data_IF_846811082894
#
_entry.id   IF_846811082894
#
_cell.length_a   1.000
_cell.length_b   1.000
_cell.length_c   1.000
_cell.angle_alpha   90.00
_cell.angle_beta   90.00
_cell.angle_gamma   90.00
#
_symmetry.space_group_name_H-M   'P 1'
#
loop_
_entity.id
_entity.type
_entity.pdbx_description
1 polymer ?
#
# COMPACT_ATOMS: atom_id res chain seq x y z
N UNK A 1 -21.23 -12.13 43.68
CA UNK A 1 -20.47 -11.17 42.08
C UNK A 1 -18.99 -12.41 42.36
N UNK A 2 -19.13 -12.87 41.33
CA UNK A 2 -17.63 -14.18 41.19
C UNK A 2 -16.95 -13.56 40.31
N UNK A 3 -15.67 -13.84 40.95
CA UNK A 3 -14.52 -13.94 40.62
C UNK A 3 -13.86 -14.43 39.29
N UNK A 4 -13.19 -13.85 38.45
CA UNK A 4 -13.29 -13.83 36.91
C UNK A 4 -11.40 -14.99 37.61
N UNK A 5 -11.44 -15.89 36.84
CA UNK A 5 -10.59 -17.19 36.87
C UNK A 5 -9.46 -16.41 35.50
N UNK A 6 -8.26 -16.44 35.66
CA UNK A 6 -6.77 -16.79 35.16
C UNK A 6 -7.24 -16.86 33.93
N UNK A 7 -7.15 -15.88 32.58
CA UNK A 7 -6.56 -16.71 31.70
C UNK A 7 -5.40 -16.76 31.13
N UNK A 8 -4.67 -18.20 30.52
CA UNK A 8 -3.49 -18.35 30.37
C UNK A 8 -3.00 -17.21 29.09
N UNK A 9 -1.57 -17.12 30.06
CA UNK A 9 -0.64 -15.76 29.12
C UNK A 9 -0.05 -16.47 28.10
N UNK A 10 -0.04 -15.94 27.16
CA UNK A 10 0.72 -16.42 25.65
C UNK A 10 2.13 -16.79 25.83
N UNK A 11 2.78 -17.34 25.58
CA UNK A 11 4.59 -17.19 25.69
C UNK A 11 4.46 -16.28 24.66
N UNK A 12 5.62 -15.34 24.58
CA UNK A 12 6.35 -14.85 23.06
C UNK A 12 6.72 -16.24 22.22
N UNK A 13 6.43 -15.81 21.28
CA UNK A 13 7.08 -17.09 19.85
C UNK A 13 8.64 -16.83 19.98
N UNK A 14 9.20 -17.42 20.28
CA UNK A 14 10.64 -16.62 19.48
C UNK A 14 11.00 -16.60 17.67
N UNK A 15 11.67 -15.81 17.74
CA UNK A 15 11.97 -15.88 16.07
C UNK A 15 12.44 -17.17 15.57
N UNK A 16 12.83 -18.52 16.52
CA UNK A 16 13.23 -19.52 16.07
C UNK A 16 12.65 -20.55 16.05
N UNK A 17 11.44 -20.35 16.20
CA UNK A 17 10.32 -21.04 15.97
C UNK A 17 9.39 -21.33 15.09
N UNK A 18 9.77 -20.26 13.84
CA UNK A 18 9.61 -20.29 12.13
C UNK A 18 9.80 -21.21 12.22
N UNK A 19 9.38 -23.09 11.10
CA UNK A 19 9.68 -24.05 10.28
C UNK A 19 10.41 -23.16 9.22
N UNK A 20 11.82 -23.20 9.18
CA UNK A 20 12.19 -23.26 7.60
C UNK A 20 11.27 -24.13 7.10
N UNK A 21 10.37 -23.29 5.95
CA UNK A 21 9.95 -24.06 5.10
C UNK A 21 10.74 -24.29 3.92
N UNK A 22 10.60 -25.37 3.41
CA UNK A 22 11.43 -25.64 2.28
C UNK A 22 10.49 -25.45 1.17
N UNK A 23 11.60 -24.77 -0.25
CA UNK A 23 10.99 -24.28 -1.31
C UNK A 23 11.00 -26.06 -2.30
N UNK A 24 9.29 -26.31 -2.20
CA UNK A 24 8.87 -27.05 -3.05
C UNK A 24 8.67 -26.04 -4.55
N UNK A 25 9.36 -26.18 -5.31
CA UNK A 25 9.75 -25.51 -6.58
C UNK A 25 8.29 -26.04 -7.30
N UNK A 26 7.15 -24.95 -7.94
CA UNK A 26 6.28 -25.49 -8.93
C UNK A 26 7.82 -24.84 -9.78
N UNK A 27 8.04 -25.60 -10.90
CA UNK A 27 8.73 -25.30 -12.53
C UNK A 27 8.02 -24.39 -13.57
N UNK A 28 6.93 -23.69 -13.22
CA UNK A 28 6.11 -22.64 -14.09
C UNK A 28 6.68 -21.44 -13.32
N UNK A 29 7.13 -21.50 -12.40
CA UNK A 29 6.87 -19.61 -11.68
C UNK A 29 8.57 -19.20 -11.56
N UNK A 30 8.74 -18.55 -12.88
CA UNK A 30 10.11 -17.78 -12.51
C UNK A 30 9.57 -16.68 -11.79
N UNK A 31 10.32 -16.58 -10.54
CA UNK A 31 10.38 -15.51 -9.49
C UNK A 31 11.23 -14.06 -9.88
N UNK A 32 11.26 -13.39 -10.76
CA UNK A 32 12.23 -12.22 -10.81
C UNK A 32 11.67 -11.39 -10.16
N UNK A 33 12.72 -10.62 -9.76
CA UNK A 33 12.69 -9.63 -8.86
C UNK A 33 12.69 -8.33 -9.74
N UNK A 34 12.35 -6.87 -9.50
CA UNK A 34 13.07 -5.93 -10.01
C UNK A 34 14.27 -5.35 -9.52
N UNK A 35 15.12 -5.22 -10.63
CA UNK A 35 16.48 -4.33 -10.53
C UNK A 35 15.93 -3.52 -11.19
N UNK A 36 16.00 -2.59 -9.79
CA UNK A 36 15.44 -0.46 -10.29
C UNK A 36 17.36 -0.29 -10.18
N UNK A 37 17.65 0.41 -10.73
CA UNK A 37 18.81 1.55 -10.98
C UNK A 37 18.95 2.41 -9.73
N UNK A 38 19.80 2.52 -8.92
CA UNK A 38 19.86 3.09 -7.81
C UNK A 38 20.15 2.28 -6.18
N UNK A 39 20.08 1.25 -6.53
CA UNK A 39 21.02 0.54 -5.44
C UNK A 39 22.29 0.28 -4.52
N UNK A 40 22.33 0.37 -3.22
CA UNK A 40 23.54 0.41 -2.73
C UNK A 40 23.81 -0.71 -3.09
N UNK A 41 25.26 -0.77 -3.09
CA UNK A 41 26.25 -1.99 -3.54
C UNK A 41 26.24 -3.10 -2.79
N UNK A 42 25.83 -4.51 -2.70
CA UNK A 42 26.02 -5.52 -1.59
C UNK A 42 24.94 -6.03 -1.76
N UNK A 43 23.72 -6.20 -2.60
CA UNK A 43 22.41 -6.64 -2.35
C UNK A 43 22.29 -7.76 -3.50
N UNK A 44 22.29 -9.21 -3.02
CA UNK A 44 22.15 -10.38 -3.93
C UNK A 44 20.74 -10.36 -4.38
N UNK A 45 20.12 -10.77 -5.41
CA UNK A 45 18.49 -10.67 -5.15
C UNK A 45 17.82 -12.17 -5.14
N UNK A 46 17.53 -12.70 -4.23
CA UNK A 46 17.45 -13.66 -3.22
C UNK A 46 16.68 -13.08 -1.97
N UNK A 47 16.33 -12.40 -1.77
CA UNK A 47 15.81 -11.94 -0.43
C UNK A 47 15.09 -9.95 -0.73
N UNK A 48 13.84 -9.78 -0.91
CA UNK A 48 13.10 -8.65 -0.88
C UNK A 48 12.32 -9.22 0.33
N UNK A 49 12.80 -9.07 1.36
CA UNK A 49 12.42 -8.80 2.69
C UNK A 49 12.60 -7.35 2.68
N UNK A 50 11.61 -6.47 3.10
CA UNK A 50 12.37 -4.98 3.57
C UNK A 50 13.10 -4.87 5.16
N UNK A 51 14.42 -5.68 4.69
CA UNK A 51 15.29 -5.49 5.61
C UNK A 51 15.67 -3.85 5.38
N UNK A 52 15.63 -2.62 6.15
CA UNK A 52 16.17 -1.60 6.38
C UNK A 52 18.01 -1.79 6.22
N UNK A 53 18.75 -1.12 6.25
CA UNK A 53 20.48 -1.33 6.08
C UNK A 53 20.34 -1.36 7.85
N UNK A 54 20.83 -1.83 8.67
CA UNK A 54 21.32 -1.75 9.96
C UNK A 54 21.82 -0.27 10.05
N UNK A 55 21.17 0.24 11.07
CA UNK A 55 20.85 1.98 11.18
C UNK A 55 22.44 1.69 12.49
N UNK A 56 23.10 3.09 12.84
CA UNK A 56 23.97 3.21 13.54
C UNK A 56 23.36 2.75 14.94
N UNK A 57 24.19 2.61 16.21
CA UNK A 57 23.64 1.61 17.10
C UNK A 57 23.34 2.83 18.26
N UNK A 58 22.16 3.70 18.19
CA UNK A 58 21.38 4.21 19.20
C UNK A 58 20.23 4.81 19.04
N UNK A 59 19.08 3.69 17.76
CA UNK A 59 17.91 4.40 18.01
C UNK A 59 16.72 2.91 18.38
N UNK A 60 15.94 2.98 19.62
CA UNK A 60 15.10 2.01 19.99
C UNK A 60 14.76 1.63 18.78
N UNK A 61 14.25 -0.14 18.76
CA UNK A 61 13.67 -0.72 17.83
C UNK A 61 12.10 -0.16 17.44
N UNK A 62 12.91 -0.37 15.79
CA UNK A 62 11.16 0.08 15.05
C UNK A 62 11.08 -1.43 14.25
N UNK A 63 10.08 -2.02 14.87
CA UNK A 63 9.09 -3.07 14.43
C UNK A 63 9.14 -3.20 12.97
N UNK A 64 9.07 -4.20 11.76
CA UNK A 64 8.32 -3.55 10.74
C UNK A 64 7.17 -4.10 10.63
N UNK A 65 6.61 -2.67 10.63
CA UNK A 65 5.08 -1.94 10.55
C UNK A 65 4.07 -2.97 9.26
N UNK A 66 4.93 -2.97 8.58
CA UNK A 66 4.20 -4.01 7.18
C UNK A 66 5.36 -4.27 5.83
N UNK A 67 5.08 -5.36 5.02
CA UNK A 67 5.59 -6.29 4.34
C UNK A 67 4.72 -6.05 3.10
N UNK A 68 5.24 -5.92 2.13
CA UNK A 68 4.46 -5.73 0.59
C UNK A 68 5.49 -7.26 -0.30
N UNK A 69 4.01 -7.62 -0.79
CA UNK A 69 4.95 -8.77 -2.27
C UNK A 69 4.40 -8.73 -3.32
N UNK A 70 4.93 -8.44 -4.65
CA UNK A 70 4.21 -8.71 -6.01
C UNK A 70 5.32 -8.89 -6.60
N UNK A 71 4.74 -10.47 -7.46
CA UNK A 71 5.33 -11.16 -8.84
C UNK A 71 5.14 -10.77 -9.80
N UNK A 72 6.19 -10.67 -10.84
CA UNK A 72 6.39 -9.96 -11.85
C UNK A 72 5.70 -10.58 -13.35
N UNK A 73 5.08 -10.29 -14.16
CA UNK A 73 5.10 -10.18 -15.66
C UNK A 73 4.14 -9.13 -16.09
N UNK A 74 4.69 -7.81 -16.39
CA UNK A 74 4.35 -6.44 -16.81
C UNK A 74 3.08 -5.97 -16.10
N UNK A 75 2.00 -6.90 -15.97
CA UNK A 75 0.98 -6.86 -15.14
C UNK A 75 0.91 -7.43 -13.63
N UNK A 76 0.20 -6.94 -12.89
CA UNK A 76 0.27 -7.42 -11.47
C UNK A 76 -0.30 -8.83 -11.34
N UNK A 77 0.20 -9.93 -10.60
CA UNK A 77 -0.57 -10.89 -11.20
C UNK A 77 -0.86 -11.43 -9.31
N UNK A 78 -0.50 -11.11 -8.51
CA UNK A 78 -0.69 -11.02 -7.05
C UNK A 78 -0.18 -10.33 -6.10
N UNK A 79 -0.49 -10.21 -4.98
CA UNK A 79 -0.19 -9.04 -4.23
C UNK A 79 -0.26 -9.57 -2.66
N UNK A 80 0.39 -9.87 -1.87
CA UNK A 80 0.60 -9.98 -0.44
C UNK A 80 0.67 -8.55 0.16
N UNK A 81 0.10 -8.66 1.33
CA UNK A 81 0.08 -7.67 2.10
C UNK A 81 0.21 -7.64 3.63
N UNK A 82 1.14 -7.69 4.38
CA UNK A 82 0.62 -7.73 5.75
C UNK A 82 0.75 -6.89 7.08
N UNK A 83 -0.39 -6.36 7.56
CA UNK A 83 0.03 -5.51 8.72
C UNK A 83 0.51 -6.19 10.05
N UNK A 84 1.69 -5.90 10.34
CA UNK A 84 2.00 -6.36 11.38
C UNK A 84 1.55 -6.03 12.96
N UNK A 85 1.09 -4.88 12.84
CA UNK A 85 0.35 -4.49 13.99
C UNK A 85 -1.04 -4.72 14.00
N UNK A 86 -1.58 -4.92 13.44
CA UNK A 86 -3.45 -5.38 13.16
C UNK A 86 -3.59 -7.21 12.86
N UNK A 87 -2.37 -7.41 13.15
CA UNK A 87 -2.21 -8.88 12.68
C UNK A 87 -3.20 -9.21 11.17
N UNK A 88 -3.22 -8.41 9.89
CA UNK A 88 -3.54 -8.63 8.97
C UNK A 88 -3.16 -9.05 7.83
N UNK A 89 -3.79 -10.09 7.36
CA UNK A 89 -2.87 -10.46 6.26
C UNK A 89 -4.01 -10.34 5.10
N UNK A 90 -3.38 -9.55 4.32
CA UNK A 90 -4.31 -9.09 2.84
C UNK A 90 -3.55 -9.80 1.52
N UNK A 91 -4.52 -10.61 0.65
CA UNK A 91 -3.99 -11.35 -0.44
C UNK A 91 -5.04 -10.70 -1.89
N UNK A 92 -4.22 -10.64 -2.71
CA UNK A 92 -4.99 -10.66 -3.83
C UNK A 92 -4.30 -11.40 -5.12
N UNK A 93 -5.30 -11.79 -5.93
CA UNK A 93 -4.71 -12.76 -7.27
C UNK A 93 -5.72 -12.31 -8.14
N UNK A 94 -4.81 -12.24 -9.22
CA UNK A 94 -6.12 -11.59 -10.67
C UNK A 94 -6.77 -12.46 -11.00
N UNK A 95 -8.25 -12.49 -11.11
CA UNK A 95 -9.20 -13.42 -11.42
C UNK A 95 -9.93 -13.89 -10.45
N UNK A 96 -9.38 -14.13 -9.10
CA UNK A 96 -9.44 -14.93 -7.77
C UNK A 96 -10.23 -13.95 -6.78
N UNK A 97 -10.45 -12.75 -6.93
CA UNK A 97 -11.12 -11.94 -5.78
C UNK A 97 -9.52 -11.57 -4.80
N UNK A 98 -9.64 -10.61 -4.20
CA UNK A 98 -8.86 -10.36 -2.98
C UNK A 98 -9.70 -10.75 -1.07
N UNK A 99 -8.37 -10.53 -0.67
CA UNK A 99 -9.26 -11.27 1.00
C UNK A 99 -7.99 -11.09 1.96
N UNK A 100 -8.63 -10.52 3.35
CA UNK A 100 -8.24 -10.59 4.57
C UNK A 100 -8.42 -11.13 5.14
N UNK A 101 -7.62 -12.24 5.97
CA UNK A 101 -7.29 -13.45 6.65
C UNK A 101 -8.36 -14.67 6.37
N UNK A 102 -8.48 -14.74 5.10
CA UNK A 102 -9.48 -15.27 4.34
C UNK A 102 -11.12 -14.88 4.00
N UNK A 103 -11.43 -13.89 4.26
CA UNK A 103 -12.60 -13.41 4.09
C UNK A 103 -12.31 -12.87 3.12
N UNK A 104 -13.23 -12.83 1.99
CA UNK A 104 -13.53 -11.70 1.07
C UNK A 104 -13.62 -10.34 0.95
N UNK A 105 -12.54 -9.62 0.29
CA UNK A 105 -13.51 -8.19 0.08
C UNK A 105 -14.08 -7.67 -0.69
N UNK A 106 -14.56 -6.41 -0.49
CA UNK A 106 -15.17 -5.37 -1.46
C UNK A 106 -15.37 -4.33 -1.09
N UNK A 107 -14.92 -3.37 -2.33
CA UNK A 107 -14.83 -1.89 -2.39
C UNK A 107 -16.36 -1.34 -2.02
N UNK A 108 -16.30 -0.52 -0.92
CA UNK A 108 -17.06 0.95 -0.83
C UNK A 108 -18.29 0.80 -1.67
N UNK A 109 -19.58 1.31 -2.23
CA UNK A 109 -20.13 1.60 -3.13
C UNK A 109 -20.50 3.25 -3.55
N UNK A 110 -19.70 3.72 -2.70
CA UNK A 110 -19.88 5.33 -2.76
C UNK A 110 -19.89 5.68 -4.17
N UNK A 111 -20.96 6.66 -4.53
CA UNK A 111 -20.07 7.49 -6.14
C UNK A 111 -20.01 9.12 -5.86
N UNK A 112 -20.66 9.06 -4.27
CA UNK A 112 -20.67 10.87 -3.99
C UNK A 112 -19.22 11.28 -3.43
N UNK A 113 -18.69 11.99 -3.79
CA UNK A 113 -17.76 12.68 -3.42
C UNK A 113 -17.46 13.21 -2.28
N UNK A 114 -18.72 14.17 -2.10
CA UNK A 114 -19.45 14.70 -0.24
C UNK A 114 -19.01 14.22 0.85
N UNK A 115 -19.71 12.89 0.49
CA UNK A 115 -19.94 11.64 1.38
C UNK A 115 -18.59 10.87 1.10
N UNK A 116 -17.70 10.60 0.57
CA UNK A 116 -16.46 10.23 0.68
C UNK A 116 -15.60 10.67 2.07
N UNK A 117 -15.25 9.34 2.24
CA UNK A 117 -13.82 9.11 3.10
C UNK A 117 -12.32 8.87 2.16
N UNK A 118 -11.49 10.12 2.35
CA UNK A 118 -10.16 9.86 1.58
C UNK A 118 -9.62 9.55 2.18
N UNK A 119 -8.16 9.04 1.82
CA UNK A 119 -7.12 8.56 2.51
C UNK A 119 -5.97 9.32 1.89
N UNK A 120 -4.74 9.72 2.78
CA UNK A 120 -3.52 10.09 1.61
C UNK A 120 -2.78 10.43 2.70
N UNK A 121 -0.92 10.82 2.63
CA UNK A 121 -0.02 11.09 3.33
C UNK A 121 0.51 12.07 2.63
N UNK A 122 1.33 12.93 3.90
CA UNK A 122 2.14 13.75 3.73
C UNK A 122 3.02 14.00 2.70
N UNK A 123 3.87 12.72 2.33
CA UNK A 123 5.36 12.22 1.43
C UNK A 123 5.93 12.38 2.82
N UNK A 124 7.46 11.71 2.21
CA UNK A 124 9.09 12.10 2.77
C UNK A 124 9.18 13.37 2.48
N UNK A 125 8.99 14.03 1.38
CA UNK A 125 9.74 15.42 1.01
C UNK A 125 9.39 16.22 2.03
N UNK A 126 10.33 17.16 2.42
CA UNK A 126 10.27 17.82 3.49
C UNK A 126 10.34 19.60 2.46
N UNK A 127 10.97 20.01 1.23
CA UNK A 127 10.85 21.11 0.57
C UNK A 127 9.77 22.12 0.69
N UNK A 128 9.81 23.53 1.11
CA UNK A 128 8.59 24.16 1.61
C UNK A 128 7.79 24.15 -0.16
N UNK A 129 8.38 24.13 -1.07
CA UNK A 129 7.39 24.08 -2.24
C UNK A 129 6.13 22.66 -2.32
N UNK A 130 6.89 22.03 -2.42
CA UNK A 130 6.80 20.49 -2.26
C UNK A 130 5.27 20.07 -0.87
N UNK A 131 5.53 20.63 0.27
CA UNK A 131 4.52 20.77 0.91
C UNK A 131 3.57 21.48 0.99
N UNK A 132 4.03 22.78 0.47
CA UNK A 132 2.44 23.52 -0.28
C UNK A 132 1.82 22.99 -1.10
N UNK A 133 2.26 22.01 -1.70
CA UNK A 133 1.46 21.59 -3.24
C UNK A 133 0.68 20.68 -2.40
N UNK A 134 1.41 19.72 -1.34
CA UNK A 134 0.47 18.62 -0.46
C UNK A 134 -0.61 19.29 -0.22
N UNK A 135 -0.49 19.88 0.55
CA UNK A 135 -1.28 21.05 1.71
C UNK A 135 -2.39 21.48 1.00
N UNK A 136 -2.44 22.10 -0.22
CA UNK A 136 -3.09 22.70 -1.16
C UNK A 136 -3.80 22.22 -1.73
N UNK A 137 -3.50 20.88 -2.55
CA UNK A 137 -4.79 19.32 -2.97
C UNK A 137 -5.14 19.14 -1.95
N UNK A 138 -4.84 18.80 -0.43
CA UNK A 138 -5.94 18.23 0.80
C UNK A 138 -6.76 19.38 0.58
N UNK A 139 -6.54 20.77 1.23
CA UNK A 139 -7.24 21.95 1.01
C UNK A 139 -8.42 21.78 -0.04
N UNK A 140 -8.24 21.88 -1.08
CA UNK A 140 -9.04 21.70 -2.73
C UNK A 140 -10.09 20.58 -1.98
N UNK A 141 -9.43 19.26 -1.94
CA UNK A 141 -10.15 18.60 -1.80
C UNK A 141 -11.51 18.30 -0.07
N UNK A 142 -10.91 19.02 0.79
CA UNK A 142 -11.59 19.18 2.09
C UNK A 142 -12.52 20.23 1.70
N UNK A 143 -12.40 21.56 0.52
CA UNK A 143 -13.26 22.33 0.34
C UNK A 143 -14.48 22.34 -0.06
N UNK A 144 -14.42 20.39 -1.08
CA UNK A 144 -15.68 20.07 -2.03
C UNK A 144 -16.56 19.17 -0.61
N UNK A 145 -16.76 19.59 0.44
CA UNK A 145 -17.28 19.18 1.72
C UNK A 145 -17.14 17.85 1.76
N UNK A 146 -15.99 16.59 1.79
CA UNK A 146 -15.97 15.03 1.92
C UNK A 146 -16.29 15.15 3.15
N UNK A 147 -16.25 13.84 3.71
CA UNK A 147 -16.65 13.55 5.06
C UNK A 147 -14.85 13.91 5.92
N UNK A 148 -13.95 13.57 5.02
CA UNK A 148 -12.65 14.04 5.87
C UNK A 148 -11.87 13.11 5.61
N UNK A 149 -10.54 13.38 5.46
CA UNK A 149 -9.57 12.61 5.71
C UNK A 149 -8.55 11.83 6.43
N UNK A 150 -7.90 11.05 6.05
CA UNK A 150 -6.91 10.03 7.07
C UNK A 150 -5.77 9.34 6.53
N UNK A 151 -4.97 9.24 7.71
CA UNK A 151 -3.57 9.03 7.39
C UNK A 151 -3.12 8.00 8.27
N UNK A 152 -2.75 6.43 7.99
CA UNK A 152 -2.21 5.73 8.55
C UNK A 152 -0.88 5.50 8.94
N UNK A 153 0.19 5.57 8.22
CA UNK A 153 1.55 6.23 7.86
C UNK A 153 2.06 5.13 6.89
N UNK A 154 1.39 4.52 6.20
CA UNK A 154 2.13 3.61 5.07
C UNK A 154 0.60 3.42 3.85
N UNK A 155 1.25 3.38 2.99
CA UNK A 155 0.51 3.44 1.34
C UNK A 155 -0.08 2.08 1.14
N UNK A 156 0.37 0.92 1.69
CA UNK A 156 0.17 -0.45 1.43
C UNK A 156 -1.07 -0.39 2.33
N UNK A 157 -0.64 -0.17 3.44
CA UNK A 157 -2.18 -0.28 4.55
C UNK A 157 -3.15 0.64 3.99
N UNK A 158 -3.19 2.12 3.63
CA UNK A 158 -4.10 3.03 2.75
C UNK A 158 -5.03 2.18 1.87
N UNK A 159 -4.03 1.84 0.83
CA UNK A 159 -4.75 1.00 -0.30
C UNK A 159 -5.48 -0.23 0.12
N UNK A 160 -5.29 -0.83 1.11
CA UNK A 160 -5.94 -2.27 1.57
C UNK A 160 -7.30 -1.65 2.61
N UNK A 161 -7.49 -0.17 2.77
CA UNK A 161 -8.21 -0.40 3.49
C UNK A 161 -9.59 0.49 2.88
N UNK A 162 -9.04 1.01 1.29
CA UNK A 162 -10.20 0.92 0.44
C UNK A 162 -10.72 -0.11 0.03
N UNK A 163 -9.35 -1.19 -0.16
CA UNK A 163 -9.78 -2.80 -0.72
C UNK A 163 -10.98 -3.71 0.35
N UNK A 164 -11.09 -2.96 1.75
CA UNK A 164 -11.87 -3.17 2.43
C UNK A 164 -13.06 -2.47 2.46
N UNK A 165 -13.53 -1.32 1.83
CA UNK A 165 -14.51 -0.21 2.15
C UNK A 165 -14.47 0.20 3.12
N UNK A 166 -13.26 0.37 4.29
CA UNK A 166 -13.56 1.29 5.02
C UNK A 166 -12.65 2.91 4.89
N UNK A 167 -12.04 2.98 3.57
CA UNK A 167 -12.15 4.29 2.73
C UNK A 167 -12.60 4.48 1.32
N UNK A 168 -13.09 5.16 0.66
CA UNK A 168 -13.10 5.45 -0.90
C UNK A 168 -12.47 5.58 -1.68
N UNK A 169 -11.41 6.21 -1.40
CA UNK A 169 -10.18 6.50 -2.30
C UNK A 169 -8.76 7.29 -1.55
N UNK A 170 -8.13 6.56 -2.17
CA UNK A 170 -6.62 7.00 -1.30
C UNK A 170 -5.75 7.31 -2.88
N UNK A 171 -5.47 8.79 -2.36
CA UNK A 171 -4.26 9.23 -3.65
C UNK A 171 -3.12 9.42 -2.71
N UNK A 172 -2.17 9.21 -3.42
CA UNK A 172 -0.71 9.52 -3.44
C UNK A 172 0.30 10.56 -4.00
N UNK A 173 1.04 11.04 -4.33
CA UNK A 173 2.73 11.39 -5.13
C UNK A 173 3.94 11.14 -4.61
N UNK A 174 4.73 10.32 -4.87
CA UNK A 174 5.95 10.69 -4.35
C UNK A 174 6.23 8.51 -3.48
N UNK A 175 5.35 7.91 -3.54
CA UNK A 175 5.52 6.84 -3.62
C UNK A 175 6.24 6.05 -4.69
N UNK A 176 6.81 4.67 -4.34
CA UNK A 176 7.77 4.09 -5.25
C UNK A 176 6.73 2.85 -5.47
N UNK A 177 7.01 1.80 -6.74
CA UNK A 177 6.51 0.76 -7.44
C UNK A 177 6.36 -0.12 -6.00
N UNK A 178 7.47 -0.89 -5.37
CA UNK A 178 7.06 -1.12 -4.61
C UNK A 178 6.25 -0.95 -3.30
N UNK A 179 5.78 0.16 -3.05
CA UNK A 179 4.51 0.52 -1.93
C UNK A 179 3.36 0.12 -2.83
N UNK A 180 3.14 0.41 -4.02
CA UNK A 180 2.22 0.28 -4.74
C UNK A 180 1.92 -1.77 -4.97
N UNK A 181 2.73 -2.40 -5.57
CA UNK A 181 2.31 -3.12 -6.42
C UNK A 181 1.56 -4.65 -5.74
N UNK A 182 1.74 -4.43 -4.36
CA UNK A 182 1.36 -5.43 -3.89
C UNK A 182 -0.48 -4.95 -3.25
N UNK A 183 -0.41 -3.91 -3.31
CA UNK A 183 -1.77 -3.61 -2.46
C UNK A 183 -2.87 -3.05 -3.63
N UNK A 184 -2.38 -2.76 -5.23
CA UNK A 184 -2.54 -2.01 -6.27
C UNK A 184 -3.75 -3.61 -6.63
N UNK A 185 -3.37 -4.74 -6.66
CA UNK A 185 -3.59 -5.94 -7.16
C UNK A 185 -5.01 -6.45 -6.22
N UNK A 186 -4.65 -6.36 -4.61
CA UNK A 186 -5.48 -6.34 -4.13
C UNK A 186 -7.26 -4.91 -4.20
N UNK A 187 -6.62 -4.24 -4.23
CA UNK A 187 -7.68 -3.54 -4.28
C UNK A 187 -8.49 -3.37 -5.75
N UNK A 188 -7.72 -3.80 -7.09
CA UNK A 188 -8.33 -4.17 -8.06
C UNK A 188 -9.05 -5.41 -7.77
N UNK A 189 -8.99 -6.43 -7.05
CA UNK A 189 -9.41 -7.23 -7.18
C UNK A 189 -10.71 -7.41 -6.08
N UNK A 190 -10.90 -6.52 -5.19
CA UNK A 190 -12.05 -6.09 -4.29
C UNK A 190 -13.02 -5.36 -5.16
N UNK A 191 -12.53 -5.15 -6.45
CA UNK A 191 -13.42 -4.34 -7.26
C UNK A 191 -13.47 -2.78 -7.55
N UNK A 192 -12.18 -2.24 -7.25
CA UNK A 192 -11.75 -1.03 -7.06
C UNK A 192 -11.04 -0.77 -8.41
N UNK A 193 -10.88 0.14 -8.36
CA UNK A 193 -10.10 1.28 -9.88
C UNK A 193 -8.50 1.74 -9.43
N UNK A 194 -7.48 1.64 -9.91
CA UNK A 194 -6.15 2.18 -9.67
C UNK A 194 -6.10 3.13 -10.85
N UNK A 195 -5.41 4.36 -11.22
CA UNK A 195 -5.86 5.41 -11.53
C UNK A 195 -4.84 6.48 -11.66
N UNK A 196 -3.69 7.34 -12.67
CA UNK A 196 -2.96 8.07 -12.41
C UNK A 196 -3.19 9.33 -11.77
N UNK A 197 -3.08 10.41 -11.40
CA UNK A 197 -3.37 11.52 -10.73
C UNK A 197 -3.51 12.40 -11.83
N UNK A 198 -2.87 12.41 -12.89
CA UNK A 198 -3.37 13.31 -14.25
C UNK A 198 -4.63 12.59 -14.87
N UNK A 199 -5.69 11.53 -14.58
CA UNK A 199 -6.59 10.99 -15.00
C UNK A 199 -6.48 9.89 -16.17
N UNK A 200 -5.37 9.69 -16.59
CA UNK A 200 -4.88 8.35 -17.08
C UNK A 200 -5.03 7.39 -16.62
N UNK A 201 -4.36 6.30 -17.54
CA UNK A 201 -4.05 5.25 -17.40
C UNK A 201 -2.93 4.69 -15.81
N UNK A 202 -3.50 3.84 -14.79
CA UNK A 202 -1.97 3.78 -13.92
C UNK A 202 -1.12 3.36 -14.44
N UNK A 203 0.04 3.54 -13.84
CA UNK A 203 1.26 3.41 -14.33
C UNK A 203 2.14 3.65 -12.80
N UNK A 204 2.98 1.73 -13.02
CA UNK A 204 3.51 1.36 -12.06
C UNK A 204 4.60 2.19 -11.64
N UNK A 205 5.25 2.76 -12.73
CA UNK A 205 6.81 3.50 -12.37
C UNK A 205 6.58 5.34 -12.23
N UNK A 206 5.46 5.53 -12.18
CA UNK A 206 5.04 7.07 -12.37
C UNK A 206 5.37 7.78 -10.77
N UNK A 207 5.76 6.92 -10.15
CA UNK A 207 5.12 7.26 -8.74
C UNK A 207 4.08 8.07 -7.97
N UNK A 208 3.03 7.99 -8.70
CA UNK A 208 1.98 8.67 -8.43
C UNK A 208 0.53 7.79 -8.53
N UNK A 209 -0.47 7.84 -8.15
CA UNK A 209 -1.53 6.78 -8.09
C UNK A 209 -3.16 7.35 -7.04
N UNK A 210 -4.12 7.01 -7.91
CA UNK A 210 -5.23 6.79 -7.20
C UNK A 210 -5.70 6.02 -7.15
N UNK A 211 -6.22 4.93 -5.93
CA UNK A 211 -7.01 4.11 -5.68
C UNK A 211 -8.30 4.17 -5.21
N UNK A 212 -9.32 4.03 -5.84
CA UNK A 212 -10.51 4.26 -5.39
C UNK A 212 -11.12 2.86 -5.45
N UNK A 213 -12.43 3.05 -4.88
CA UNK A 213 -13.54 2.27 -5.08
C UNK A 213 -14.33 2.04 -6.32
N UNK A 214 -14.39 3.12 -7.05
CA UNK A 214 -14.92 3.65 -8.60
C UNK A 214 -14.40 4.54 -9.10
N UNK A 215 -14.34 4.86 -10.48
CA UNK A 215 -14.00 5.49 -11.18
C UNK A 215 -14.36 6.58 -11.43
N UNK A 216 -15.94 6.55 -10.85
CA UNK A 216 -16.43 8.27 -10.51
C UNK A 216 -15.50 8.83 -9.59
N UNK A 217 -15.43 8.44 -8.25
CA UNK A 217 -14.28 9.14 -7.75
C UNK A 217 -13.20 9.43 -7.92
N UNK A 218 -12.45 8.57 -8.57
CA UNK A 218 -10.90 8.18 -9.32
C UNK A 218 -10.93 9.68 -9.76
N UNK A 219 -11.85 9.83 -10.71
CA UNK A 219 -11.68 11.08 -11.48
C UNK A 219 -12.17 12.49 -11.13
N UNK A 220 -12.66 12.33 -10.60
CA UNK A 220 -13.62 13.69 -9.33
C UNK A 220 -11.73 14.21 -8.43
N UNK A 221 -11.64 13.30 -7.97
CA UNK A 221 -10.34 13.58 -7.33
C UNK A 221 -9.16 14.00 -7.98
N UNK A 222 -8.37 13.41 -9.78
CA UNK A 222 -7.72 13.57 -10.56
C UNK A 222 -8.18 15.06 -10.88
N UNK A 223 -9.25 15.73 -10.98
CA UNK A 223 -9.60 17.00 -11.33
C UNK A 223 -9.33 17.94 -10.09
N UNK A 224 -9.09 17.96 -9.06
CA UNK A 224 -8.70 18.68 -8.01
C UNK A 224 -7.23 18.85 -7.30
N UNK A 225 -6.10 17.61 -7.76
CA UNK A 225 -4.86 17.18 -7.74
C UNK A 225 -4.16 18.62 -8.32
N UNK A 226 -3.21 19.14 -7.97
CA UNK A 226 -1.95 19.34 -8.81
C UNK A 226 -0.66 18.92 -8.98
N UNK A 227 -0.52 18.28 -9.99
CA UNK A 227 0.63 17.23 -10.16
C UNK A 227 2.13 18.09 -9.77
N UNK A 228 3.10 17.29 -8.37
CA UNK A 228 4.16 17.55 -8.19
C UNK A 228 5.41 17.07 -9.40
N UNK A 229 6.34 17.76 -9.62
CA UNK A 229 7.10 16.91 -10.38
C UNK A 229 7.99 16.20 -9.53
N UNK A 230 8.18 14.67 -10.11
CA UNK A 230 8.85 13.92 -9.51
C UNK A 230 9.48 12.92 -10.67
N UNK A 231 11.18 12.82 -9.99
CA UNK A 231 11.41 11.59 -11.08
C UNK A 231 11.07 10.35 -11.23
N UNK A 232 10.67 9.49 -11.98
CA UNK A 232 10.34 8.01 -12.20
C UNK A 232 11.16 7.21 -11.69
N UNK A 233 10.43 6.06 -11.48
CA UNK A 233 11.27 4.96 -10.60
C UNK A 233 11.80 3.94 -11.84
N UNK A 234 12.11 4.28 -13.23
CA UNK A 234 12.51 3.94 -14.29
C UNK A 234 13.34 4.82 -15.21
N UNK A 235 13.56 6.06 -14.65
CA UNK A 235 14.69 6.98 -14.79
C UNK A 235 16.26 7.45 -14.04
N UNK A 236 16.94 6.82 -14.23
CA UNK A 236 18.01 6.79 -13.84
C UNK A 236 18.92 8.49 -13.48
#
# INVERSE_FOLDING_TARGET
MPEYTNFPQAKPCNAKDVPSGNTQHSPDVKAGFLDVPGRPPGVQGRDFLSEQPPLPPEKPSLRPRQLSIAVRSREMEFGVVYSCVEDKMYTGRKGKGAFCNGQRLQVSQQEDITKSLLVTELGSSRKPETLRTVLSNMEKLCSIPIHGIRSVGTAAVNMCLVATGGADAYYEMGIHCWDMAGAGIIVTEAGGVLMDVTGGPFDLMSRRIIAANNKTLAERIAKEIEIIPLQRDDES
#
